data_IF_732296150812
#
_entry.id   IF_732296150812
#
_cell.length_a   1.000
_cell.length_b   1.000
_cell.length_c   1.000
_cell.angle_alpha   90.00
_cell.angle_beta   90.00
_cell.angle_gamma   90.00
#
_symmetry.space_group_name_H-M   'P 1'
#
loop_
_entity.id
_entity.type
_entity.pdbx_description
1 polymer ?
#
# COMPACT_ATOMS: atom_id res chain seq x y z
N UNK A 1 -17.58 1.34 27.23
CA UNK A 1 -17.36 2.68 26.81
C UNK A 1 -16.05 2.86 26.21
N UNK A 2 -15.83 3.74 25.68
CA UNK A 2 -14.70 4.17 24.11
C UNK A 2 -14.24 5.39 24.95
N UNK A 3 -12.93 5.11 24.76
CA UNK A 3 -11.98 7.00 24.77
C UNK A 3 -13.11 7.94 24.17
N UNK A 4 -13.67 7.98 23.09
CA UNK A 4 -14.30 8.83 22.31
C UNK A 4 -15.46 9.27 22.89
N UNK A 5 -16.14 8.36 23.60
CA UNK A 5 -17.62 8.66 24.45
C UNK A 5 -17.01 9.67 25.57
N UNK A 6 -15.79 9.17 26.18
CA UNK A 6 -15.42 10.07 27.43
C UNK A 6 -14.75 11.32 27.02
N UNK A 7 -14.39 11.48 26.29
CA UNK A 7 -14.08 12.84 25.29
C UNK A 7 -15.07 13.94 25.31
N UNK A 8 -15.97 13.15 24.38
CA UNK A 8 -17.46 13.74 24.53
C UNK A 8 -18.09 14.40 25.29
N UNK A 9 -17.65 13.47 26.37
CA UNK A 9 -18.69 14.18 27.58
C UNK A 9 -17.47 14.83 28.53
N UNK A 10 -16.69 15.12 28.24
CA UNK A 10 -15.52 15.90 28.92
C UNK A 10 -15.34 17.42 27.93
N UNK A 11 -15.82 17.34 26.78
CA UNK A 11 -15.63 18.40 26.23
C UNK A 11 -17.62 19.76 26.17
N UNK A 12 -18.31 18.60 26.97
CA UNK A 12 -18.85 19.46 27.44
C UNK A 12 -18.77 20.26 28.65
N UNK A 13 -18.16 20.23 29.32
CA UNK A 13 -17.36 20.74 31.00
C UNK A 13 -16.16 21.52 30.47
N UNK A 14 -15.29 21.15 29.71
CA UNK A 14 -14.11 22.04 29.28
C UNK A 14 -13.81 22.52 27.81
N UNK A 15 -13.28 23.12 27.80
CA UNK A 15 -12.73 23.47 25.96
C UNK A 15 -12.07 22.37 25.33
N UNK A 16 -12.32 21.95 24.63
CA UNK A 16 -11.43 21.14 23.37
C UNK A 16 -10.92 21.59 22.19
N UNK A 17 -9.92 21.37 22.31
CA UNK A 17 -9.35 21.82 20.48
C UNK A 17 -8.47 20.72 19.88
N UNK A 18 -8.85 20.64 18.99
CA UNK A 18 -8.14 20.26 17.45
C UNK A 18 -6.96 20.19 16.95
N UNK A 19 -6.11 19.70 16.67
CA UNK A 19 -5.07 20.91 16.46
C UNK A 19 -4.53 19.59 14.85
N UNK A 20 -4.28 20.46 13.76
CA UNK A 20 -4.14 20.00 12.68
C UNK A 20 -3.12 19.70 12.35
N UNK A 21 -2.33 18.56 12.68
CA UNK A 21 -1.22 18.30 12.15
C UNK A 21 -0.67 18.53 10.87
N UNK A 22 0.86 19.17 10.43
CA UNK A 22 1.10 19.54 8.98
C UNK A 22 2.01 18.12 8.94
N UNK A 23 1.83 17.02 7.93
CA UNK A 23 2.65 15.88 7.68
C UNK A 23 2.23 14.40 7.54
N UNK A 24 2.94 13.75 6.73
CA UNK A 24 2.47 12.44 6.58
C UNK A 24 2.18 11.10 7.72
N UNK A 25 1.16 11.08 7.77
CA UNK A 25 0.28 10.08 8.32
C UNK A 25 0.33 8.68 8.03
N UNK A 26 0.85 7.87 8.62
CA UNK A 26 0.40 6.15 7.93
C UNK A 26 -0.83 5.89 9.30
N UNK A 27 -1.49 4.95 8.19
CA UNK A 27 -2.43 4.09 9.40
C UNK A 27 -2.25 2.66 9.65
N UNK A 28 -0.97 2.44 10.38
CA UNK A 28 -0.38 0.88 10.91
C UNK A 28 -1.24 0.21 11.05
N UNK A 29 -2.61 0.57 11.59
CA UNK A 29 -3.80 -0.72 11.45
C UNK A 29 -4.66 -1.01 10.32
N UNK A 30 -4.21 -0.76 9.26
CA UNK A 30 -4.52 -1.11 7.84
C UNK A 30 -2.89 -1.91 7.37
N UNK A 31 -3.11 -2.96 6.58
CA UNK A 31 -2.23 -3.65 6.18
C UNK A 31 -1.56 -3.24 5.01
N UNK A 32 -2.34 -2.43 4.22
CA UNK A 32 -1.75 -1.43 3.09
C UNK A 32 -0.69 -0.60 4.10
N UNK A 33 -1.00 0.73 4.92
CA UNK A 33 -0.97 1.61 5.27
C UNK A 33 0.55 1.14 6.46
N UNK A 34 0.33 0.11 6.95
CA UNK A 34 1.63 -1.13 7.31
C UNK A 34 2.70 -0.78 6.56
N UNK A 35 2.60 -1.37 5.26
CA UNK A 35 3.46 -1.71 4.25
C UNK A 35 4.19 -0.07 3.61
N UNK A 36 3.01 0.31 3.53
CA UNK A 36 3.67 2.08 3.38
C UNK A 36 4.60 2.87 4.18
N UNK A 37 4.16 2.63 5.55
CA UNK A 37 5.27 3.00 6.43
C UNK A 37 6.58 2.11 6.67
N UNK A 38 6.29 1.09 6.25
CA UNK A 38 7.71 0.27 6.29
C UNK A 38 8.40 0.62 5.21
N UNK A 39 8.54 0.48 4.01
CA UNK A 39 8.61 0.87 2.79
C UNK A 39 9.27 2.16 2.80
N UNK A 40 8.64 3.55 3.07
CA UNK A 40 8.84 4.72 3.51
C UNK A 40 10.56 4.64 4.23
N UNK A 41 9.77 4.07 5.60
CA UNK A 41 10.97 4.25 6.88
C UNK A 41 12.14 3.82 6.22
N UNK A 42 12.09 2.83 5.57
CA UNK A 42 13.65 1.84 4.92
C UNK A 42 14.40 2.45 3.85
N UNK A 43 13.60 3.25 3.02
CA UNK A 43 13.99 4.34 1.97
C UNK A 43 14.71 5.51 2.72
N UNK A 44 14.41 6.05 3.84
CA UNK A 44 15.04 6.71 4.63
C UNK A 44 16.43 6.71 5.27
N UNK A 45 16.42 5.35 5.05
CA UNK A 45 18.28 5.34 6.16
C UNK A 45 19.19 4.59 4.71
N UNK A 46 20.53 5.37 4.98
CA UNK A 46 20.84 5.41 3.79
C UNK A 46 22.04 4.43 3.68
N UNK A 47 21.96 3.67 4.45
CA UNK A 47 22.63 1.59 4.57
C UNK A 47 21.95 1.17 4.08
N UNK A 48 20.21 1.37 3.77
CA UNK A 48 19.28 0.13 3.02
C UNK A 48 18.81 0.84 2.31
N UNK A 49 18.77 1.94 1.91
CA UNK A 49 18.32 2.61 0.81
C UNK A 49 18.56 1.79 -0.36
N UNK A 50 19.89 2.08 -1.10
CA UNK A 50 20.04 1.32 -2.39
C UNK A 50 19.98 0.26 -2.51
N UNK A 51 20.52 -1.08 -1.88
CA UNK A 51 20.13 -2.06 -1.60
C UNK A 51 18.80 -2.46 -1.63
N UNK A 52 17.90 -1.77 -1.19
CA UNK A 52 16.20 -1.72 -1.05
C UNK A 52 15.52 -1.68 -2.30
N UNK A 53 16.18 -0.51 -2.83
CA UNK A 53 15.68 0.60 -4.18
C UNK A 53 16.02 -0.72 -5.38
N UNK A 54 17.04 -1.44 -5.02
CA UNK A 54 16.99 -2.47 -6.08
C UNK A 54 16.21 -3.63 -6.16
N UNK A 55 16.08 -3.60 -4.95
CA UNK A 55 15.01 -5.04 -4.43
C UNK A 55 13.43 -4.47 -4.90
N UNK A 56 13.03 -3.56 -4.61
CA UNK A 56 11.51 -2.84 -4.85
C UNK A 56 11.77 -3.32 -6.75
N UNK A 57 12.57 -2.21 -7.10
CA UNK A 57 12.30 -2.49 -8.83
C UNK A 57 12.61 -3.92 -9.65
N UNK A 58 13.46 -4.84 -8.84
CA UNK A 58 13.32 -6.44 -9.10
C UNK A 58 12.27 -6.85 -9.10
N UNK A 59 11.38 -6.91 -7.84
CA UNK A 59 9.89 -7.17 -7.47
C UNK A 59 8.95 -6.54 -8.32
N UNK A 60 9.13 -5.23 -8.71
CA UNK A 60 8.08 -5.07 -10.04
C UNK A 60 8.13 -5.12 -11.01
N UNK A 61 9.29 -5.80 -11.62
CA UNK A 61 9.60 -6.14 -13.41
C UNK A 61 9.16 -7.77 -12.82
N UNK A 62 9.15 -8.39 -11.96
CA UNK A 62 8.54 -9.73 -11.83
C UNK A 62 7.42 -9.74 -12.25
N UNK A 63 6.73 -8.92 -11.32
CA UNK A 63 5.43 -8.86 -11.32
C UNK A 63 4.55 -8.22 -12.76
N UNK A 64 5.17 -7.61 -13.45
CA UNK A 64 4.80 -6.93 -14.49
C UNK A 64 5.33 -8.02 -15.55
N UNK A 65 5.60 -9.13 -15.51
CA UNK A 65 6.46 -10.33 -16.49
C UNK A 65 5.59 -10.93 -16.12
N UNK A 66 4.59 -11.41 -14.87
CA UNK A 66 3.40 -12.74 -15.06
C UNK A 66 2.58 -12.24 -15.49
N UNK A 67 1.67 -10.26 -15.62
CA UNK A 67 0.78 -10.53 -16.17
C UNK A 67 1.14 -9.84 -18.05
N UNK A 68 2.22 -9.87 -18.21
CA UNK A 68 2.53 -10.33 -20.09
C UNK A 68 2.44 -11.48 -20.40
N UNK A 69 2.75 -12.43 -19.43
CA UNK A 69 2.40 -14.04 -19.52
C UNK A 69 1.16 -14.59 -19.45
N UNK A 70 0.20 -13.82 -18.55
CA UNK A 70 -0.99 -14.16 -18.16
C UNK A 70 -2.02 -13.61 -19.66
N UNK A 71 -1.58 -12.46 -20.12
CA UNK A 71 -2.24 -11.88 -21.86
C UNK A 71 -1.69 -12.90 -22.87
N UNK A 72 -1.10 -13.63 -22.85
CA UNK A 72 -0.45 -14.38 -24.30
C UNK A 72 -0.94 -15.72 -24.25
N UNK A 73 -2.01 -16.38 -22.86
CA UNK A 73 -2.11 -18.09 -23.43
C UNK A 73 -3.52 -17.78 -23.58
N UNK A 74 -4.40 -16.77 -23.27
CA UNK A 74 -5.60 -16.30 -24.16
C UNK A 74 -5.69 -16.32 -25.59
N UNK A 75 -5.25 -16.49 -26.47
CA UNK A 75 -4.89 -16.57 -27.51
C UNK A 75 -5.06 -17.15 -28.69
N UNK A 76 -4.33 -18.92 -28.17
CA UNK A 76 -4.46 -20.14 -28.72
C UNK A 76 -5.60 -20.73 -29.56
N UNK A 77 -6.58 -20.48 -28.70
CA UNK A 77 -8.35 -21.23 -29.23
C UNK A 77 -9.58 -20.76 -29.98
N UNK A 78 -8.90 -20.25 -30.75
CA UNK A 78 -10.15 -20.23 -32.05
C UNK A 78 -9.49 -20.21 -33.25
N UNK A 79 -8.95 -21.42 -33.40
CA UNK A 79 -9.05 -21.51 -34.99
C UNK A 79 -8.88 -23.01 -35.36
N UNK A 80 -9.61 -23.70 -35.28
CA UNK A 80 -10.34 -25.06 -35.63
C UNK A 80 -12.00 -25.30 -36.01
N UNK A 81 -12.47 -24.27 -36.74
CA UNK A 81 -13.61 -24.70 -37.04
C UNK A 81 -15.03 -24.64 -38.16
N UNK A 82 -13.10 -24.52 -39.17
CA UNK A 82 -14.01 -24.54 -40.89
C UNK A 82 -12.79 -25.30 -41.44
N UNK A 83 -12.88 -26.47 -42.23
CA UNK A 83 -13.58 -26.83 -43.14
C UNK A 83 -13.76 -28.24 -43.45
N UNK A 84 -14.79 -29.22 -43.88
CA UNK A 84 -14.78 -30.16 -44.80
C UNK A 84 -14.34 -31.83 -43.98
#
# INVERSE_FOLDING_TARGET
MQLTDALKTLSKKEAMYAYEFEGRRYDVGDKLGFLEATVDFALKKPELKDSFMDYLKKVCKETNIEKEVALTEDSESKDKKVIK
#
